data_IF_233667830118
#
_entry.id   IF_233667830118
#
_cell.length_a   1.000
_cell.length_b   1.000
_cell.length_c   1.000
_cell.angle_alpha   90.00
_cell.angle_beta   90.00
_cell.angle_gamma   90.00
#
_symmetry.space_group_name_H-M   'P 1'
#
loop_
_entity.id
_entity.type
_entity.pdbx_description
1 polymer ?
#
# COMPACT_ATOMS: atom_id res chain seq x y z
N UNK A 1 -8.39 -15.36 3.89
CA UNK A 1 -8.89 -13.82 4.10
C UNK A 1 -10.15 -13.28 5.09
N UNK A 2 -9.92 -12.04 5.69
CA UNK A 2 -10.54 -11.61 6.76
C UNK A 2 -12.01 -10.85 5.59
N UNK A 3 -12.98 -11.53 6.15
CA UNK A 3 -14.84 -10.39 5.79
C UNK A 3 -15.07 -10.15 6.58
N UNK A 4 -14.60 -9.53 7.74
CA UNK A 4 -15.60 -8.93 8.91
C UNK A 4 -15.43 -7.46 8.76
N UNK A 5 -16.09 -7.06 10.28
CA UNK A 5 -15.40 -5.51 10.39
C UNK A 5 -14.43 -5.59 11.67
N UNK A 6 -12.96 -5.20 11.76
CA UNK A 6 -12.25 -4.70 12.48
C UNK A 6 -12.02 -3.48 13.55
N UNK A 7 -12.55 -2.95 14.11
CA UNK A 7 -13.04 -1.42 14.74
C UNK A 7 -12.07 -1.53 15.66
N UNK A 8 -10.91 -0.83 15.94
CA UNK A 8 -9.68 -0.45 16.50
C UNK A 8 -10.23 0.33 17.91
N UNK A 9 -11.46 1.11 17.93
CA UNK A 9 -12.11 2.03 18.67
C UNK A 9 -11.10 2.92 18.77
N UNK A 10 -10.16 3.48 18.42
CA UNK A 10 -9.13 4.23 18.62
C UNK A 10 -8.17 3.81 19.43
N UNK A 11 -7.59 2.63 19.92
CA UNK A 11 -6.77 1.83 20.11
C UNK A 11 -5.49 1.88 19.22
N UNK A 12 -4.55 1.72 19.96
CA UNK A 12 -3.30 1.54 19.65
C UNK A 12 -2.69 0.05 19.83
N UNK A 13 -1.83 -0.44 18.42
CA UNK A 13 -1.44 -1.80 18.49
C UNK A 13 0.05 -1.14 18.46
N UNK A 14 0.62 -1.59 19.86
CA UNK A 14 2.24 -1.37 19.92
C UNK A 14 3.26 -2.63 20.41
N UNK A 15 4.41 -2.29 19.89
CA UNK A 15 5.57 -3.74 20.28
C UNK A 15 4.92 -4.34 18.90
N UNK A 16 4.25 -3.85 17.99
CA UNK A 16 3.98 -4.70 16.85
C UNK A 16 5.65 -5.47 16.13
N UNK A 17 5.37 -6.95 16.11
CA UNK A 17 6.50 -7.30 14.80
C UNK A 17 5.65 -8.22 14.22
N UNK A 18 6.17 -7.56 12.59
CA UNK A 18 6.04 -8.19 11.84
C UNK A 18 7.14 -8.54 11.06
N UNK A 19 7.66 -9.80 10.86
CA UNK A 19 8.74 -10.16 10.45
C UNK A 19 8.47 -11.54 9.65
N UNK A 20 8.67 -11.25 7.86
CA UNK A 20 8.18 -11.84 7.21
C UNK A 20 9.74 -12.27 6.11
N UNK A 21 9.93 -13.50 5.80
CA UNK A 21 10.39 -13.34 4.94
C UNK A 21 9.62 -14.57 3.42
N UNK A 22 8.97 -13.94 2.74
CA UNK A 22 8.52 -14.56 1.97
C UNK A 22 8.89 -15.45 0.64
N UNK A 23 9.13 -16.88 0.55
CA UNK A 23 9.80 -17.28 -0.46
C UNK A 23 8.95 -17.97 -1.23
N UNK A 24 7.30 -17.95 -0.85
CA UNK A 24 6.31 -18.57 -1.95
C UNK A 24 6.13 -17.52 -2.49
N UNK A 25 5.52 -17.82 -4.03
CA UNK A 25 4.66 -17.20 -5.11
C UNK A 25 2.88 -16.69 -4.30
N UNK A 26 3.39 -15.32 -4.83
CA UNK A 26 2.31 -14.24 -4.96
C UNK A 26 1.22 -14.58 -3.26
N UNK A 27 2.46 -14.37 -2.09
CA UNK A 27 1.83 -14.46 -1.15
C UNK A 27 1.26 -12.74 -0.55
N UNK A 28 0.24 -12.37 0.12
CA UNK A 28 -0.07 -11.52 0.46
C UNK A 28 -0.03 -11.74 2.45
N UNK A 29 0.91 -10.61 2.54
CA UNK A 29 1.22 -10.20 4.36
C UNK A 29 1.23 -8.94 4.83
N UNK A 30 0.57 -9.22 5.92
CA UNK A 30 0.14 -7.82 7.09
C UNK A 30 0.04 -7.87 8.44
N UNK A 31 -0.75 -6.78 9.47
CA UNK A 31 -1.70 -7.48 9.73
C UNK A 31 -2.68 -8.63 9.79
N UNK A 32 -3.28 -7.88 8.29
CA UNK A 32 -4.33 -9.05 7.76
C UNK A 32 -3.57 -9.61 6.57
N UNK A 33 -3.65 -10.80 6.41
CA UNK A 33 -3.03 -11.20 4.42
C UNK A 33 -3.86 -10.36 3.92
N UNK A 34 -5.32 -10.89 3.80
CA UNK A 34 -6.26 -10.63 2.91
C UNK A 34 -7.07 -9.98 3.90
N UNK A 35 -7.36 -8.54 3.33
CA UNK A 35 -9.04 -8.22 3.21
C UNK A 35 -9.82 -8.64 2.01
N UNK A 36 -11.08 -9.24 2.27
CA UNK A 36 -12.08 -9.47 1.37
C UNK A 36 -13.38 -8.93 1.39
N UNK A 37 -14.30 -7.93 0.91
CA UNK A 37 -15.44 -7.64 1.50
C UNK A 37 -15.03 -7.18 3.43
N UNK A 38 -14.18 -6.54 3.45
CA UNK A 38 -14.08 -6.41 5.21
C UNK A 38 -13.88 -4.58 4.90
N UNK A 39 -13.65 -4.35 6.62
CA UNK A 39 -13.79 -3.12 6.77
C UNK A 39 -12.46 -2.98 8.34
N UNK A 40 -11.30 -2.43 7.89
CA UNK A 40 -10.93 -2.38 8.93
C UNK A 40 -10.53 -0.39 9.61
N UNK A 41 -11.15 -0.18 10.92
CA UNK A 41 -11.20 1.56 11.29
C UNK A 41 -10.78 1.39 12.51
N UNK A 42 -10.42 2.87 12.65
CA UNK A 42 -9.98 3.95 14.12
C UNK A 42 -8.93 2.47 14.35
N UNK A 43 -7.73 2.62 13.38
CA UNK A 43 -6.78 1.80 14.13
C UNK A 43 -5.50 2.86 13.99
N UNK A 44 -4.84 2.50 15.51
CA UNK A 44 -3.03 3.00 15.32
C UNK A 44 -2.13 2.05 15.29
N UNK A 45 -1.40 2.33 14.34
CA UNK A 45 -0.08 1.02 14.75
C UNK A 45 1.19 1.83 14.86
N UNK A 46 1.79 1.32 15.94
CA UNK A 46 2.82 2.00 16.53
C UNK A 46 2.14 3.27 17.61
N UNK A 47 2.83 4.38 17.85
CA UNK A 47 3.02 5.19 18.73
C UNK A 47 4.42 6.21 18.43
N UNK A 48 3.99 7.43 18.78
CA UNK A 48 5.08 8.35 18.49
C UNK A 48 5.72 8.52 19.53
N UNK A 49 6.00 7.71 20.03
CA UNK A 49 6.96 7.87 21.29
C UNK A 49 6.83 6.93 22.32
N UNK A 50 7.89 5.63 22.59
CA UNK A 50 8.18 4.28 23.12
C UNK A 50 7.29 3.47 22.60
N UNK A 51 7.67 3.40 21.46
CA UNK A 51 6.95 2.36 20.46
C UNK A 51 8.30 1.63 19.91
N UNK A 52 8.40 0.06 19.83
CA UNK A 52 9.68 -0.72 19.58
C UNK A 52 9.05 -1.63 18.46
N UNK A 53 7.99 -1.07 17.86
CA UNK A 53 7.45 -2.12 16.13
C UNK A 53 8.91 -2.32 15.17
N UNK A 54 8.41 -3.20 14.89
CA UNK A 54 9.58 -4.02 13.86
C UNK A 54 8.35 -4.75 12.76
N UNK A 55 8.62 -3.86 11.35
CA UNK A 55 7.65 -4.13 10.42
C UNK A 55 8.65 -4.42 9.26
N UNK A 56 9.48 -5.72 9.35
CA UNK A 56 10.40 -5.79 7.80
C UNK A 56 9.79 -7.38 7.12
N UNK A 57 9.99 -7.11 5.90
CA UNK A 57 9.12 -8.12 4.69
C UNK A 57 10.40 -7.80 3.91
N UNK A 58 10.61 -9.66 3.48
CA UNK A 58 11.41 -9.54 2.55
C UNK A 58 10.62 -10.54 1.20
N UNK A 59 10.04 -10.17 0.09
CA UNK A 59 9.23 -11.23 -0.87
C UNK A 59 10.33 -11.69 -2.36
N UNK A 60 10.86 -12.52 -2.43
CA UNK A 60 11.71 -13.54 -2.79
C UNK A 60 11.15 -13.68 -4.48
N UNK A 61 9.34 -13.84 -4.28
CA UNK A 61 8.60 -14.35 -5.44
C UNK A 61 7.53 -13.01 -5.45
N UNK A 62 7.82 -11.94 -5.12
CA UNK A 62 6.63 -10.98 -5.63
C UNK A 62 5.51 -11.51 -4.57
N UNK A 63 5.35 -10.08 -3.76
CA UNK A 63 4.42 -10.62 -3.00
C UNK A 63 3.75 -8.94 -2.51
N UNK A 64 2.32 -9.04 -2.70
CA UNK A 64 1.55 -7.89 -1.51
C UNK A 64 1.85 -7.84 0.04
N UNK A 65 2.42 -6.73 0.20
CA UNK A 65 2.98 -6.55 1.70
C UNK A 65 2.38 -5.26 2.01
N UNK A 66 1.72 -4.91 3.23
CA UNK A 66 1.20 -3.63 4.21
C UNK A 66 1.68 -3.95 5.56
N UNK A 67 1.20 -2.87 6.18
CA UNK A 67 1.45 -3.00 7.98
C UNK A 67 0.17 -3.27 7.95
N UNK A 68 -0.81 -2.47 7.33
CA UNK A 68 -2.35 -3.06 7.77
C UNK A 68 -2.91 -4.38 7.19
N UNK A 69 -2.77 -4.17 5.87
CA UNK A 69 -3.26 -5.52 4.55
C UNK A 69 -2.12 -5.84 3.39
N UNK A 70 -1.85 -6.90 3.10
CA UNK A 70 -1.20 -7.15 2.08
C UNK A 70 -2.07 -6.77 0.75
N UNK A 71 -2.99 -7.34 1.08
CA UNK A 71 -4.41 -7.51 -0.32
C UNK A 71 -5.26 -6.88 0.09
N UNK A 72 -5.80 -5.26 -0.63
CA UNK A 72 -7.45 -5.13 -0.10
C UNK A 72 -7.75 -5.58 -0.98
N UNK A 73 -9.09 -6.08 -1.38
CA UNK A 73 -10.21 -6.42 -2.14
C UNK A 73 -11.65 -6.32 -1.63
N UNK A 74 -12.06 -5.49 -2.48
CA UNK A 74 -13.52 -5.01 -2.35
C UNK A 74 -14.08 -4.57 -0.63
N UNK A 75 -12.93 -3.83 -0.24
CA UNK A 75 -12.96 -3.45 1.56
C UNK A 75 -12.59 -1.99 1.65
N UNK A 76 -12.66 -1.69 2.82
CA UNK A 76 -12.42 -0.57 3.38
C UNK A 76 -11.60 -0.19 4.56
N UNK A 77 -10.43 0.35 4.07
CA UNK A 77 -9.53 0.96 5.14
C UNK A 77 -9.65 2.54 5.62
N UNK A 78 -10.62 3.03 6.97
CA UNK A 78 -11.11 3.86 6.82
C UNK A 78 -9.85 4.63 8.64
N UNK A 79 -10.04 5.92 8.92
CA UNK A 79 -9.35 6.62 10.08
C UNK A 79 -8.52 5.83 10.71
N UNK A 80 -7.32 5.31 10.22
CA UNK A 80 -6.41 4.70 10.79
C UNK A 80 -4.83 5.94 10.48
N UNK A 81 -4.12 5.48 11.77
CA UNK A 81 -3.08 6.33 11.81
C UNK A 81 -2.17 4.71 11.93
N UNK A 82 -0.54 5.24 10.99
CA UNK A 82 0.76 4.49 11.13
C UNK A 82 1.89 5.49 11.98
N UNK A 83 2.34 5.10 12.90
CA UNK A 83 3.28 5.17 13.19
C UNK A 83 4.70 4.24 13.30
N UNK A 84 4.55 3.62 12.96
CA UNK A 84 5.52 2.31 12.78
C UNK A 84 6.52 2.30 11.73
N UNK A 85 7.81 2.41 11.86
CA UNK A 85 8.64 2.14 10.43
C UNK A 85 8.17 0.87 9.61
N UNK A 86 8.28 1.32 8.44
CA UNK A 86 8.36 -0.02 7.66
C UNK A 86 9.74 -0.08 6.76
N UNK A 87 10.53 -1.74 6.97
CA UNK A 87 11.51 -1.72 5.66
C UNK A 87 10.74 -3.14 5.56
N UNK A 88 11.02 -2.64 3.80
CA UNK A 88 10.50 -3.89 2.83
C UNK A 88 11.64 -4.06 1.52
N UNK A 89 11.99 -4.91 1.24
CA UNK A 89 12.62 -5.66 0.53
C UNK A 89 12.12 -6.46 -0.37
N UNK A 90 12.02 -6.17 -2.32
CA UNK A 90 11.68 -7.08 -2.90
C UNK A 90 12.13 -7.54 -4.25
N UNK A 91 12.24 -8.67 -4.54
CA UNK A 91 12.57 -9.36 -5.94
C UNK A 91 11.42 -9.31 -6.76
N UNK A 92 11.03 -8.53 -7.97
CA UNK A 92 10.17 -8.58 -8.76
C UNK A 92 11.08 -8.96 -9.81
N UNK A 93 11.06 -10.15 -10.48
CA UNK A 93 11.30 -10.66 -11.83
C UNK A 93 10.08 -10.86 -12.50
N UNK A 94 10.76 -11.19 -13.86
CA UNK A 94 9.88 -10.58 -14.68
C UNK A 94 8.37 -11.77 -14.62
N UNK A 95 7.50 -10.73 -15.20
CA UNK A 95 5.79 -10.42 -15.31
C UNK A 95 5.36 -10.84 -13.07
N UNK A 96 6.05 -10.88 -12.28
CA UNK A 96 5.91 -11.16 -11.34
C UNK A 96 6.37 -9.88 -10.22
N UNK A 97 5.18 -9.07 -9.80
CA UNK A 97 5.18 -7.88 -9.32
C UNK A 97 5.65 -7.73 -7.45
N UNK A 98 6.30 -7.19 -6.90
CA UNK A 98 6.43 -6.72 -5.57
C UNK A 98 5.65 -5.55 -4.98
N UNK A 99 4.97 -5.52 -4.31
CA UNK A 99 4.18 -4.32 -4.08
C UNK A 99 4.60 -4.23 -2.26
N UNK A 100 4.75 -2.55 -1.88
CA UNK A 100 4.84 -2.42 -0.59
C UNK A 100 4.38 -1.02 -0.16
N UNK A 101 3.39 -1.38 0.70
CA UNK A 101 2.49 -0.04 1.40
C UNK A 101 2.15 -0.07 2.11
N UNK A 102 2.07 0.95 2.92
CA UNK A 102 1.78 1.16 4.83
C UNK A 102 0.93 0.48 5.10
N UNK A 103 -0.36 1.32 4.28
CA UNK A 103 -1.54 0.67 4.83
C UNK A 103 -2.20 -1.24 4.09
N UNK A 104 -1.69 -0.60 2.25
CA UNK A 104 -1.88 -1.37 1.81
C UNK A 104 -0.86 -1.81 0.75
N UNK A 105 -0.87 -3.13 0.50
CA UNK A 105 0.12 -3.92 -0.34
C UNK A 105 -0.26 -3.60 -1.87
N UNK A 106 -1.41 -3.87 -1.97
CA UNK A 106 -2.05 -3.68 -3.48
C UNK A 106 -3.59 -3.65 -3.09
N UNK A 107 -4.55 -3.22 -3.71
CA UNK A 107 -5.81 -2.50 -3.72
C UNK A 107 -6.62 -3.17 -4.78
N UNK A 108 -7.70 -3.73 -4.83
CA UNK A 108 -8.70 -4.36 -5.81
C UNK A 108 -9.96 -3.91 -6.24
N UNK A 109 -10.62 -3.33 -7.13
CA UNK A 109 -11.69 -3.73 -7.15
C UNK A 109 -12.47 -4.82 -7.68
N UNK A 110 -13.55 -5.12 -7.35
CA UNK A 110 -14.12 -6.69 -8.37
C UNK A 110 -15.74 -6.10 -8.77
N UNK A 111 -16.11 -6.50 -9.90
CA UNK A 111 -17.17 -5.96 -10.53
C UNK A 111 -18.98 -6.46 -9.59
N UNK A 112 -18.60 -7.84 -8.77
CA UNK A 112 -19.75 -8.19 -8.26
C UNK A 112 -19.89 -7.90 -6.93
N UNK A 113 -18.50 -7.59 -6.16
CA UNK A 113 -18.27 -7.30 -4.55
C UNK A 113 -17.85 -5.64 -4.48
N UNK A 114 -17.55 -5.04 -5.32
CA UNK A 114 -17.80 -3.94 -5.29
C UNK A 114 -15.99 -3.06 -5.31
N UNK A 115 -15.87 -1.79 -5.03
CA UNK A 115 -14.27 -0.80 -5.21
C UNK A 115 -13.79 -1.23 -3.53
N UNK A 116 -12.25 -1.05 -3.67
CA UNK A 116 -11.72 -0.70 -2.30
C UNK A 116 -11.83 0.46 -2.05
N UNK A 117 -11.96 1.24 -0.86
CA UNK A 117 -11.55 2.01 0.13
C UNK A 117 -10.15 2.02 0.53
N UNK A 118 -9.66 3.35 0.57
CA UNK A 118 -8.59 4.04 1.66
C UNK A 118 -9.17 5.46 1.72
N UNK A 119 -9.53 5.63 2.78
CA UNK A 119 -9.88 6.89 3.58
C UNK A 119 -9.12 7.77 4.70
N UNK A 120 -9.28 8.25 4.92
CA UNK A 120 -8.93 9.41 6.19
C UNK A 120 -7.59 8.41 7.05
N UNK A 121 -6.47 7.97 6.29
CA UNK A 121 -5.27 7.43 6.81
C UNK A 121 -4.40 8.62 6.81
N UNK A 122 -3.48 8.51 7.87
CA UNK A 122 -2.48 9.23 8.10
C UNK A 122 -1.00 8.20 8.29
N UNK A 123 0.05 8.94 7.71
CA UNK A 123 0.79 8.26 8.01
C UNK A 123 2.14 8.94 8.59
N UNK A 124 2.81 8.58 9.58
CA UNK A 124 4.00 9.31 10.51
C UNK A 124 5.24 8.16 10.64
N UNK A 125 5.64 6.76 10.00
CA UNK A 125 6.03 6.02 9.93
C UNK A 125 7.17 6.22 8.37
N UNK A 126 8.35 5.89 8.60
CA UNK A 126 9.29 5.87 7.61
C UNK A 126 9.40 4.71 6.68
N UNK A 127 9.06 4.58 5.41
CA UNK A 127 9.35 3.88 4.70
C UNK A 127 10.86 3.37 3.94
N UNK A 128 11.49 2.58 3.62
CA UNK A 128 12.63 1.87 3.48
C UNK A 128 12.37 0.64 2.59
N UNK A 129 12.04 0.86 1.02
CA UNK A 129 11.98 0.11 0.29
C UNK A 129 13.43 -0.09 -0.60
N UNK A 130 13.68 -1.46 -0.64
CA UNK A 130 14.95 -2.22 -1.23
C UNK A 130 14.69 -3.18 -2.19
N UNK A 131 14.74 -2.70 -4.00
CA UNK A 131 15.04 -3.45 -5.04
C UNK A 131 16.48 -4.57 -4.79
N UNK A 132 16.14 -5.26 -5.08
CA UNK A 132 16.80 -6.96 -5.41
C UNK A 132 17.50 -6.34 -6.97
N UNK A 133 18.85 -6.73 -6.92
CA UNK A 133 19.76 -6.60 -8.82
C UNK A 133 18.29 -6.54 -9.67
N UNK A 134 17.19 -7.77 -9.48
CA UNK A 134 16.70 -8.39 -10.57
C UNK A 134 15.22 -7.43 -10.18
N UNK A 135 14.92 -6.47 -9.68
CA UNK A 135 13.75 -6.02 -9.26
C UNK A 135 13.51 -5.19 -10.55
N UNK A 136 12.72 -5.68 -11.12
CA UNK A 136 11.87 -4.85 -12.57
C UNK A 136 10.49 -4.75 -12.23
N UNK A 137 9.73 -5.12 -11.60
CA UNK A 137 8.37 -4.43 -11.23
C UNK A 137 7.91 -4.20 -10.13
N UNK A 138 8.71 -3.83 -8.89
CA UNK A 138 8.55 -3.66 -7.75
C UNK A 138 8.00 -2.00 -7.67
N UNK A 139 6.94 -1.81 -7.12
CA UNK A 139 5.76 -1.02 -6.52
C UNK A 139 6.15 -0.52 -5.06
N UNK A 140 6.17 0.86 -4.46
CA UNK A 140 6.31 1.36 -3.08
C UNK A 140 5.38 2.36 -2.63
N UNK A 141 4.75 2.85 -1.50
CA UNK A 141 4.02 3.89 -1.63
C UNK A 141 3.61 4.04 -0.17
N UNK A 142 3.35 4.78 0.30
CA UNK A 142 2.76 5.02 1.60
C UNK A 142 1.29 4.51 1.46
N UNK A 143 0.44 4.87 1.30
CA UNK A 143 -1.26 4.28 1.36
C UNK A 143 -1.02 2.99 0.46
N UNK A 144 -0.70 2.44 -0.91
CA UNK A 144 -1.13 1.45 -1.35
C UNK A 144 0.04 1.97 -2.34
N UNK A 145 0.70 0.16 -2.72
CA UNK A 145 1.74 0.78 -3.84
C UNK A 145 0.76 0.56 -5.13
N UNK A 146 -0.19 -0.20 -5.44
CA UNK A 146 -0.90 -0.30 -6.86
C UNK A 146 -2.44 -0.64 -6.63
N UNK A 147 -2.87 -0.04 -7.64
CA UNK A 147 -4.79 -0.36 -7.68
C UNK A 147 -5.02 -1.32 -8.97
N UNK A 148 -5.98 -2.01 -9.01
CA UNK A 148 -6.30 -2.84 -10.34
C UNK A 148 -8.03 -2.93 -10.32
N UNK A 149 -8.50 -3.03 -11.14
CA UNK A 149 -9.77 -3.92 -11.30
C UNK A 149 -9.81 -5.35 -11.41
N UNK A 150 -10.57 -5.79 -11.16
CA UNK A 150 -10.64 -7.30 -11.57
C UNK A 150 -11.89 -7.89 -12.08
N UNK A 151 -11.83 -8.57 -13.01
CA UNK A 151 -13.11 -9.50 -13.26
C UNK A 151 -13.13 -10.92 -13.45
N UNK A 152 -13.92 -12.00 -12.88
CA UNK A 152 -13.79 -13.31 -12.96
C UNK A 152 -12.63 -13.11 -12.95
N UNK A 153 -11.49 -12.95 -12.23
CA UNK A 153 -9.99 -13.41 -11.72
C UNK A 153 -8.98 -12.88 -12.86
N UNK A 154 -9.56 -12.23 -14.04
CA UNK A 154 -8.70 -11.45 -15.06
C UNK A 154 -8.46 -9.91 -15.01
N UNK A 155 -7.83 -9.06 -14.62
CA UNK A 155 -7.37 -7.74 -14.64
C UNK A 155 -7.75 -7.37 -16.12
N UNK A 156 -9.20 -6.93 -15.77
CA UNK A 156 -9.90 -6.23 -17.10
C UNK A 156 -11.02 -5.10 -16.66
N UNK A 157 -11.10 -4.42 -17.72
CA UNK A 157 -11.86 -3.25 -17.09
C UNK A 157 -12.89 -3.42 -16.12
N UNK A 158 -12.98 -2.75 -15.27
CA UNK A 158 -14.55 -2.78 -14.50
C UNK A 158 -14.94 -1.30 -14.64
N UNK A 159 -16.13 -0.97 -14.75
CA UNK A 159 -16.79 0.31 -13.98
C UNK A 159 -17.17 0.32 -12.55
N UNK A 160 -16.51 -0.19 -11.94
CA UNK A 160 -16.37 -0.51 -10.42
C UNK A 160 -14.87 0.73 -9.94
N UNK A 161 -14.84 1.43 -9.11
CA UNK A 161 -13.42 2.30 -8.86
C UNK A 161 -13.28 1.80 -7.19
N UNK A 162 -11.85 1.93 -7.29
CA UNK A 162 -11.18 1.97 -5.85
C UNK A 162 -11.01 3.79 -5.67
N UNK A 163 -10.77 3.95 -4.74
CA UNK A 163 -10.85 5.00 -4.02
C UNK A 163 -9.75 5.43 -3.38
N UNK A 164 -8.75 6.64 -2.82
CA UNK A 164 -7.67 6.69 -1.82
C UNK A 164 -7.94 8.24 -1.40
N UNK A 165 -8.47 8.56 -0.39
CA UNK A 165 -9.70 9.61 -0.02
C UNK A 165 -8.42 10.13 1.16
N UNK A 166 -8.43 11.71 0.91
CA UNK A 166 -8.12 12.53 2.40
C UNK A 166 -6.91 11.53 2.76
N UNK A 167 -5.92 11.30 2.20
CA UNK A 167 -4.79 10.50 3.24
C UNK A 167 -3.61 11.80 3.02
N UNK A 168 -3.11 11.31 4.25
CA UNK A 168 -2.05 12.21 4.22
C UNK A 168 -0.31 11.75 4.47
N UNK A 169 0.59 11.67 4.55
CA UNK A 169 1.89 11.18 4.29
C UNK A 169 2.87 11.88 5.32
N UNK A 170 3.05 12.31 6.12
CA UNK A 170 4.51 12.67 6.67
C UNK A 170 5.64 12.21 7.01
N UNK A 171 5.65 11.00 7.16
CA UNK A 171 6.95 9.91 7.02
C UNK A 171 7.75 9.92 5.54
N UNK A 172 9.02 10.07 5.83
CA UNK A 172 10.09 10.04 4.64
C UNK A 172 9.89 8.35 4.18
N UNK A 173 10.83 8.77 2.81
CA UNK A 173 10.36 7.21 2.30
C UNK A 173 11.54 7.85 1.22
N UNK A 174 12.70 6.18 1.47
CA UNK A 174 14.02 5.87 1.04
C UNK A 174 13.43 5.04 0.39
N UNK A 175 14.07 4.82 -1.45
CA UNK A 175 13.67 3.35 -1.85
C UNK A 175 14.66 3.40 -2.88
N UNK A 176 14.85 2.08 -3.42
CA UNK A 176 15.61 1.61 -4.47
C UNK A 176 14.79 0.95 -6.11
N UNK A 177 13.07 0.71 -5.11
CA UNK A 177 12.59 -0.14 -6.52
C UNK A 177 12.07 0.94 -7.60
N UNK A 178 11.42 0.10 -8.84
CA UNK A 178 11.33 1.07 -10.15
C UNK A 178 10.10 2.02 -9.73
N UNK A 179 9.03 1.79 -9.15
CA UNK A 179 8.24 2.77 -8.84
C UNK A 179 8.12 3.27 -7.45
N UNK A 180 7.96 4.49 -6.71
CA UNK A 180 8.24 5.22 -5.56
C UNK A 180 7.25 5.79 -5.76
N UNK A 181 6.36 6.37 -4.70
CA UNK A 181 5.32 7.47 -4.48
C UNK A 181 4.46 7.82 -3.34
N UNK A 182 4.77 9.04 -3.16
CA UNK A 182 4.22 9.03 -1.35
C UNK A 182 2.61 8.87 -1.12
N UNK A 183 2.22 8.77 -1.97
CA UNK A 183 0.23 8.31 -1.77
C UNK A 183 0.33 7.12 -2.91
N UNK A 184 0.17 6.99 -3.93
CA UNK A 184 0.00 5.25 -4.76
C UNK A 184 1.21 5.52 -5.77
N UNK A 185 1.77 4.25 -5.99
CA UNK A 185 2.85 3.84 -6.86
C UNK A 185 2.32 4.02 -7.93
N UNK A 186 1.64 2.97 -8.47
CA UNK A 186 1.11 2.74 -9.71
C UNK A 186 -0.69 2.43 -9.53
N UNK A 187 -1.01 3.73 -10.22
CA UNK A 187 -2.85 3.71 -10.39
C UNK A 187 -3.46 3.20 -11.61
N UNK A 188 -3.42 1.66 -11.62
CA UNK A 188 -3.88 1.03 -12.66
C UNK A 188 -4.90 1.18 -12.99
N UNK A 189 -6.01 1.64 -13.65
CA UNK A 189 -7.49 1.67 -14.26
C UNK A 189 -8.02 2.01 -12.85
N UNK A 190 -9.08 2.86 -13.30
CA UNK A 190 -10.65 2.78 -12.09
C UNK A 190 -10.51 3.33 -10.59
N UNK A 191 -9.28 3.43 -11.00
CA UNK A 191 -8.89 4.33 -9.19
C UNK A 191 -9.06 6.20 -8.84
N UNK A 192 -9.38 6.76 -8.02
CA UNK A 192 -9.64 7.91 -7.79
C UNK A 192 -8.66 8.01 -6.67
N UNK A 193 -8.30 9.37 -7.16
CA UNK A 193 -7.33 9.60 -5.49
C UNK A 193 -7.77 11.27 -5.39
N UNK A 194 -8.28 11.58 -4.47
CA UNK A 194 -8.70 12.46 -4.18
C UNK A 194 -8.14 13.43 -2.37
N UNK A 195 -7.89 14.67 -2.24
CA UNK A 195 -7.70 15.33 -1.33
C UNK A 195 -6.30 15.01 -0.27
N UNK A 196 -5.47 14.16 -1.46
CA UNK A 196 -4.64 13.50 -0.46
C UNK A 196 -2.69 14.61 -0.63
N UNK A 197 -2.16 14.61 0.44
CA UNK A 197 -1.35 15.03 0.96
C UNK A 197 -0.04 14.32 1.13
N UNK A 198 0.81 14.73 0.36
CA UNK A 198 2.54 14.32 0.80
C UNK A 198 3.38 15.08 1.41
N UNK A 199 3.73 15.23 2.41
CA UNK A 199 4.57 16.09 3.56
C UNK A 199 6.00 15.18 3.23
N UNK A 200 5.98 14.11 3.51
CA UNK A 200 7.19 13.18 3.60
C UNK A 200 8.37 13.63 2.58
N UNK A 201 9.31 13.85 2.50
CA UNK A 201 10.36 13.45 1.64
C UNK A 201 10.52 12.02 1.19
N UNK A 202 10.46 12.26 -0.19
CA UNK A 202 10.93 11.16 -1.17
C UNK A 202 12.41 10.96 -1.97
N UNK A 203 13.45 9.92 -1.46
CA UNK A 203 14.66 9.49 -2.00
C UNK A 203 14.55 8.17 -3.04
N UNK A 204 14.89 8.68 -4.08
CA UNK A 204 15.57 6.96 -5.14
C UNK A 204 16.61 6.79 -5.53
N UNK A 205 17.12 5.50 -5.27
CA UNK A 205 18.40 5.52 -5.81
C UNK A 205 18.41 4.95 -6.36
N UNK A 206 17.54 4.21 -7.38
CA UNK A 206 17.45 3.30 -9.10
C UNK A 206 17.30 4.59 -10.33
N UNK A 207 18.37 4.27 -10.78
CA UNK A 207 18.11 4.81 -11.79
C UNK A 207 17.39 4.32 -13.10
N UNK A 208 16.73 5.24 -13.72
CA UNK A 208 15.19 5.01 -14.63
C UNK A 208 13.83 4.85 -13.93
N UNK A 209 13.81 4.52 -12.61
CA UNK A 209 12.72 4.81 -12.16
C UNK A 209 11.56 6.13 -12.38
N UNK A 210 10.52 5.62 -12.24
CA UNK A 210 9.30 6.07 -12.01
C UNK A 210 9.06 6.91 -10.65
N UNK A 211 9.27 8.35 -10.22
CA UNK A 211 8.90 8.91 -8.80
C UNK A 211 8.06 9.88 -9.10
N UNK A 212 7.08 9.96 -8.15
CA UNK A 212 5.81 10.79 -7.92
C UNK A 212 5.34 11.37 -6.50
N UNK A 213 5.58 12.47 -6.07
CA UNK A 213 5.08 12.97 -4.70
C UNK A 213 3.85 12.22 -4.41
N UNK A 214 2.57 12.54 -5.51
CA UNK A 214 1.36 11.79 -5.41
C UNK A 214 1.29 10.35 -5.77
N UNK A 215 1.66 10.41 -7.00
CA UNK A 215 1.90 9.14 -7.61
C UNK A 215 2.50 9.36 -8.68
N UNK A 216 3.14 7.84 -9.12
CA UNK A 216 4.33 7.68 -9.76
C UNK A 216 4.04 7.38 -11.52
N UNK A 217 2.82 6.69 -11.35
CA UNK A 217 2.11 6.11 -12.86
C UNK A 217 0.36 6.27 -12.63
N UNK A 218 0.16 6.56 -13.43
CA UNK A 218 -1.18 6.70 -13.61
C UNK A 218 -1.98 5.78 -15.46
N UNK A 219 -2.69 5.17 -15.35
CA UNK A 219 -3.29 4.53 -16.77
C UNK A 219 -4.81 5.19 -16.66
N UNK A 220 -5.10 4.26 -17.61
CA UNK A 220 -6.79 4.71 -18.32
C UNK A 220 -7.87 4.83 -16.98
N UNK A 221 -8.62 5.58 -17.20
CA UNK A 221 -9.70 6.31 -16.23
C UNK A 221 -9.20 5.90 -15.15
N UNK A 222 -8.33 6.68 -14.57
CA UNK A 222 -7.74 7.21 -13.08
C UNK A 222 -8.14 8.94 -12.74
N UNK A 223 -8.39 8.93 -11.66
CA UNK A 223 -8.34 10.50 -11.68
C UNK A 223 -7.62 11.10 -10.41
N UNK A 224 -6.72 11.87 -10.46
CA UNK A 224 -6.12 12.77 -9.78
C UNK A 224 -6.83 14.24 -9.10
N UNK A 225 -7.20 14.44 -8.05
CA UNK A 225 -8.01 15.53 -7.85
C UNK A 225 -7.48 16.33 -6.22
N UNK A 226 -7.63 17.58 -6.02
CA UNK A 226 -7.06 18.10 -5.04
C UNK A 226 -6.01 17.96 -4.03
N UNK A 227 -5.08 17.55 -4.59
CA UNK A 227 -3.61 16.89 -4.22
C UNK A 227 -2.92 17.98 -4.30
N UNK A 228 -2.16 17.49 -2.56
CA UNK A 228 -0.97 18.27 -2.03
C UNK A 228 0.47 17.90 -1.96
N UNK A 229 1.22 18.48 -2.15
CA UNK A 229 2.95 17.68 -2.06
C UNK A 229 3.72 19.28 -1.48
#
# INVERSE_FOLDING_TARGET
AFQGTFDGQGNSIKNLKLVADLTADQTAYGLFGILDGATVKNLTIGAPEGDSSELSFHSANGSDVGVIAGAVMSSTIENCVNYAPMHARGTGVDNVRATMGAFGGFVYADEEKGGSVLKDLINYGTITAEGDKNTKNGATSVMTAGSAGITNGTTNITTVRNYVVNCINYGDMTSSVPRTSGIIAAVNQFTDVERCKNYGNQVNSNAGTRVGMITATMTFRTMLKDCEN
#
